data_IF_943382019358
#
_entry.id   IF_943382019358
#
_cell.length_a   1.000
_cell.length_b   1.000
_cell.length_c   1.000
_cell.angle_alpha   90.00
_cell.angle_beta   90.00
_cell.angle_gamma   90.00
#
_symmetry.space_group_name_H-M   'P 1'
#
loop_
_entity.id
_entity.type
_entity.pdbx_description
1 polymer ?
#
# COMPACT_ATOMS: atom_id res chain seq x y z
N UNK A 1 7.28 7.05 25.20
CA UNK A 1 8.03 7.65 24.44
C UNK A 1 8.39 6.65 22.90
N UNK A 2 9.19 5.48 23.60
CA UNK A 2 9.56 4.31 22.73
C UNK A 2 8.55 4.07 21.77
N UNK A 3 6.86 3.40 22.25
CA UNK A 3 5.93 3.30 21.43
C UNK A 3 5.44 4.14 20.34
N UNK A 4 5.49 5.40 20.52
CA UNK A 4 4.73 6.47 19.81
C UNK A 4 6.44 6.32 18.77
N UNK A 5 7.56 6.36 18.53
CA UNK A 5 8.23 5.81 17.83
C UNK A 5 8.26 4.52 16.70
N UNK A 6 7.68 3.44 17.18
CA UNK A 6 7.96 2.51 16.66
C UNK A 6 6.28 2.20 16.06
N UNK A 7 5.29 2.97 16.39
CA UNK A 7 4.40 3.13 15.61
C UNK A 7 4.84 3.67 15.03
N UNK A 8 4.90 4.90 14.55
CA UNK A 8 5.61 5.55 13.55
C UNK A 8 6.52 5.26 12.33
N UNK A 9 7.47 4.31 12.89
CA UNK A 9 8.11 3.74 12.17
C UNK A 9 8.07 2.69 11.75
N UNK A 10 7.02 1.69 12.37
CA UNK A 10 5.80 0.29 11.37
C UNK A 10 4.85 0.87 10.23
N UNK A 11 4.44 2.45 10.67
CA UNK A 11 3.54 3.00 9.50
C UNK A 11 4.57 3.37 8.16
N UNK A 12 5.67 4.12 8.65
CA UNK A 12 6.62 4.40 7.55
C UNK A 12 7.30 3.14 6.68
N UNK A 13 7.37 1.99 6.95
CA UNK A 13 7.82 0.50 6.97
C UNK A 13 7.13 0.43 5.88
N UNK A 14 5.66 0.22 6.47
CA UNK A 14 4.57 -0.26 5.37
C UNK A 14 3.75 0.60 4.30
N UNK A 15 4.65 1.50 4.00
CA UNK A 15 3.79 2.43 2.64
C UNK A 15 2.64 3.43 3.40
N UNK A 16 2.80 3.80 4.40
CA UNK A 16 2.12 4.26 5.63
C UNK A 16 2.13 6.17 4.81
N UNK A 17 1.30 6.90 4.57
CA UNK A 17 1.14 8.23 3.84
C UNK A 17 1.77 9.23 5.27
N UNK A 18 2.87 9.93 5.03
CA UNK A 18 3.46 11.22 5.84
C UNK A 18 2.78 11.16 6.73
N UNK A 19 1.54 12.20 6.03
CA UNK A 19 0.18 12.96 7.15
C UNK A 19 0.15 11.91 8.14
N UNK A 20 -0.51 10.79 7.25
CA UNK A 20 -1.07 9.83 8.41
C UNK A 20 -0.21 8.92 9.56
N UNK A 21 1.09 9.06 9.26
CA UNK A 21 2.02 8.64 10.29
C UNK A 21 2.39 9.45 11.20
N UNK A 22 2.50 11.10 11.00
CA UNK A 22 2.36 12.17 11.57
C UNK A 22 1.39 11.99 12.54
N UNK A 23 -0.16 12.12 12.33
CA UNK A 23 -1.39 12.17 13.02
C UNK A 23 -1.73 10.85 13.98
N UNK A 24 -1.12 9.92 13.34
CA UNK A 24 -1.31 9.00 14.30
C UNK A 24 -0.27 8.66 15.49
N UNK A 25 1.20 9.25 15.59
CA UNK A 25 2.06 9.22 16.18
C UNK A 25 1.50 10.29 17.00
N UNK A 26 1.29 11.13 16.66
CA UNK A 26 0.83 12.47 18.02
C UNK A 26 -0.41 11.72 18.87
N UNK A 27 -1.75 11.18 17.70
CA UNK A 27 -2.48 11.03 18.80
C UNK A 27 -2.52 9.58 19.47
N UNK A 28 -1.17 8.70 19.12
CA UNK A 28 -0.94 7.70 20.18
C UNK A 28 0.00 8.17 21.17
N UNK A 29 0.68 9.64 21.22
CA UNK A 29 1.45 10.03 22.04
C UNK A 29 0.35 10.88 22.95
N UNK A 30 -0.73 11.56 22.46
CA UNK A 30 -1.72 11.74 23.74
C UNK A 30 -2.56 11.20 24.47
N UNK A 31 -3.08 10.11 23.75
CA UNK A 31 -3.61 8.70 24.78
C UNK A 31 -2.89 8.44 25.31
N UNK A 32 -1.59 8.12 25.50
CA UNK A 32 -0.82 7.69 26.69
C UNK A 32 -0.32 8.67 27.31
N UNK A 33 -0.85 10.14 27.59
CA UNK A 33 -0.33 10.96 28.53
C UNK A 33 0.82 12.10 27.98
N UNK A 34 1.11 12.23 27.21
CA UNK A 34 1.61 13.46 26.74
C UNK A 34 1.19 14.19 26.11
N UNK A 35 1.50 15.89 26.70
CA UNK A 35 1.24 16.98 25.98
C UNK A 35 1.31 17.21 24.92
N UNK A 36 2.65 17.03 23.69
CA UNK A 36 2.13 17.21 22.06
C UNK A 36 3.57 16.35 21.61
N UNK A 37 3.60 15.88 20.46
CA UNK A 37 4.53 15.17 19.69
C UNK A 37 4.21 15.54 18.69
N UNK A 38 6.31 15.98 18.38
CA UNK A 38 6.21 16.56 17.16
C UNK A 38 6.77 15.34 16.41
N UNK A 39 6.81 15.49 14.40
CA UNK A 39 7.36 14.43 14.29
C UNK A 39 7.89 14.76 13.01
N UNK A 40 8.90 14.49 12.21
CA UNK A 40 10.22 14.87 11.39
C UNK A 40 10.57 13.52 10.55
N UNK A 41 9.61 13.21 8.96
CA UNK A 41 9.93 12.50 8.73
C UNK A 41 10.96 12.35 7.39
N UNK A 42 11.64 11.49 7.14
CA UNK A 42 12.45 11.31 6.34
C UNK A 42 12.48 9.93 5.40
N UNK A 43 13.27 9.93 4.12
CA UNK A 43 12.49 8.79 3.23
C UNK A 43 13.52 7.30 3.96
N UNK A 44 14.95 7.81 5.02
CA UNK A 44 15.24 6.91 5.61
C UNK A 44 15.25 6.75 7.14
N UNK A 45 14.90 7.49 7.77
CA UNK A 45 14.93 7.85 8.71
C UNK A 45 13.21 8.84 9.38
N UNK A 46 13.04 8.65 10.80
CA UNK A 46 12.48 9.17 11.52
C UNK A 46 12.36 9.79 12.73
N UNK A 47 12.45 11.08 12.83
CA UNK A 47 12.68 11.71 14.05
C UNK A 47 11.49 12.26 14.42
N UNK A 48 11.36 11.51 16.51
CA UNK A 48 10.26 12.39 16.85
C UNK A 48 10.44 12.91 18.05
N UNK A 49 9.82 13.84 18.48
CA UNK A 49 9.98 14.38 20.04
C UNK A 49 9.03 14.51 20.51
N UNK A 50 8.98 13.51 22.05
CA UNK A 50 7.95 13.94 22.67
C UNK A 50 8.12 15.01 23.81
N UNK A 51 6.70 15.82 24.26
CA UNK A 51 6.70 16.24 25.01
C UNK A 51 6.21 16.09 26.30
N UNK A 52 7.11 16.24 27.59
CA UNK A 52 6.01 16.08 28.83
C UNK A 52 6.36 16.58 30.13
N UNK A 53 5.71 17.18 30.65
CA UNK A 53 5.99 18.21 31.90
C UNK A 53 7.52 19.35 31.63
N UNK A 54 7.34 19.94 30.36
CA UNK A 54 8.33 20.89 30.02
C UNK A 54 9.71 19.76 29.73
N UNK A 55 9.48 18.70 29.74
CA UNK A 55 10.94 18.08 29.07
C UNK A 55 10.33 17.19 27.69
N UNK A 56 11.58 17.41 26.53
CA UNK A 56 11.74 17.10 25.53
C UNK A 56 12.27 15.95 25.40
N UNK A 57 12.54 14.84 24.65
CA UNK A 57 12.55 13.71 24.48
C UNK A 57 12.61 13.61 23.27
N UNK A 58 14.03 13.78 22.19
CA UNK A 58 13.68 13.32 20.97
C UNK A 58 14.48 12.31 20.36
N UNK A 59 14.12 11.32 20.01
CA UNK A 59 14.41 10.21 19.58
C UNK A 59 14.02 9.52 17.86
N UNK A 60 15.55 9.17 17.28
CA UNK A 60 15.41 9.07 15.80
C UNK A 60 15.56 7.16 15.44
N UNK A 61 15.11 7.22 15.00
CA UNK A 61 14.79 5.74 13.82
C UNK A 61 15.46 5.59 12.96
N UNK A 62 16.26 4.47 12.14
CA UNK A 62 16.46 4.72 10.86
C UNK A 62 15.10 3.35 10.37
N UNK A 63 14.64 3.95 9.06
CA UNK A 63 13.61 3.26 8.45
C UNK A 63 14.24 2.56 7.42
N UNK A 64 13.45 1.34 7.41
CA UNK A 64 13.82 -0.02 6.57
C UNK A 64 12.40 -0.50 6.17
N UNK A 65 12.58 0.25 4.29
CA UNK A 65 11.44 -0.13 3.52
C UNK A 65 11.36 -1.40 3.31
N UNK A 66 9.62 -1.92 3.48
CA UNK A 66 9.17 -3.12 3.56
C UNK A 66 8.05 -3.25 2.51
N UNK A 67 8.05 -2.40 1.68
CA UNK A 67 7.15 -2.41 0.67
C UNK A 67 5.49 -1.98 1.72
N UNK A 68 4.51 -1.71 0.42
CA UNK A 68 3.20 -1.30 0.87
C UNK A 68 2.46 -2.50 1.54
N UNK A 69 2.38 -2.71 2.90
CA UNK A 69 0.87 -3.42 3.48
C UNK A 69 -0.15 -2.77 4.20
N UNK A 70 -1.21 -3.21 3.64
CA UNK A 70 -2.03 -1.78 4.06
C UNK A 70 -3.22 -2.79 5.42
N UNK A 71 -3.09 -4.03 5.22
CA UNK A 71 -3.28 -4.70 6.12
C UNK A 71 -2.42 -4.50 7.69
N UNK A 72 -1.47 -3.73 7.85
CA UNK A 72 -0.22 -3.26 8.76
C UNK A 72 -0.86 -1.96 9.37
N UNK A 73 -1.03 -1.12 8.31
CA UNK A 73 -1.55 -0.06 8.95
C UNK A 73 -2.49 0.20 9.28
N UNK A 74 -3.86 -0.68 8.69
CA UNK A 74 -5.14 -0.39 9.23
C UNK A 74 -4.90 -1.37 10.89
N UNK A 75 -3.92 -2.07 10.79
CA UNK A 75 -4.05 -2.52 12.59
C UNK A 75 -3.49 -1.81 13.35
N UNK A 76 -2.25 -1.02 12.71
CA UNK A 76 -1.72 0.29 13.66
C UNK A 76 -2.69 0.92 14.08
N UNK A 77 -3.69 1.55 12.92
CA UNK A 77 -5.10 2.32 13.25
C UNK A 77 -5.72 2.60 14.38
N UNK A 78 -6.26 0.57 13.92
CA UNK A 78 -6.83 0.49 15.06
C UNK A 78 -6.56 0.37 16.24
N UNK A 79 -5.41 -0.25 16.47
CA UNK A 79 -4.35 -0.34 17.80
C UNK A 79 -4.63 0.91 18.65
N UNK A 80 -4.37 1.84 18.19
CA UNK A 80 -4.31 3.61 17.95
C UNK A 80 -5.95 3.93 18.30
N UNK A 81 -6.75 3.87 17.94
CA UNK A 81 -8.39 4.10 18.36
C UNK A 81 -8.67 3.18 19.61
N UNK A 82 -8.41 2.11 19.37
CA UNK A 82 -8.27 1.47 21.12
C UNK A 82 -7.89 2.39 22.09
N UNK A 83 -6.38 2.38 21.78
CA UNK A 83 -5.73 3.24 23.12
C UNK A 83 -6.24 4.83 23.70
N UNK A 84 -6.41 5.64 22.35
CA UNK A 84 -7.51 6.39 23.11
C UNK A 84 -8.73 6.31 23.20
N UNK A 85 -9.76 5.53 23.18
CA UNK A 85 -10.93 5.04 23.60
C UNK A 85 -10.44 4.53 25.70
N UNK A 86 -9.15 4.76 25.73
CA UNK A 86 -8.86 3.75 26.86
C UNK A 86 -9.18 2.34 27.31
N UNK A 87 -9.70 1.58 26.24
CA UNK A 87 -9.59 0.35 26.24
C UNK A 87 -8.00 -0.66 26.23
N UNK A 88 -7.21 0.36 26.30
CA UNK A 88 -5.30 -0.59 26.07
C UNK A 88 -4.85 0.53 26.94
N UNK A 89 -4.41 -0.31 27.95
CA UNK A 89 -3.01 0.05 28.54
C UNK A 89 -1.60 0.06 27.54
N UNK A 90 -0.64 0.82 28.08
CA UNK A 90 0.53 0.68 27.77
C UNK A 90 1.09 -1.00 27.28
N UNK A 91 0.89 -1.53 28.16
CA UNK A 91 1.44 -3.18 28.05
C UNK A 91 0.54 -3.53 26.73
N UNK A 92 -0.74 -3.60 26.63
CA UNK A 92 -1.54 -4.31 25.48
C UNK A 92 -1.22 -3.63 24.29
N UNK A 93 -0.85 -2.29 24.23
CA UNK A 93 -0.55 -1.67 23.04
C UNK A 93 1.13 -1.87 22.74
N UNK A 94 1.73 -2.68 23.34
CA UNK A 94 3.01 -3.35 23.34
C UNK A 94 3.18 -4.89 22.53
N UNK A 95 1.98 -5.19 23.31
CA UNK A 95 1.76 -6.35 23.14
C UNK A 95 0.95 -6.80 21.58
N UNK A 96 0.15 -6.37 21.38
CA UNK A 96 -0.65 -5.95 20.15
C UNK A 96 0.40 -5.71 18.72
N UNK A 97 1.39 -4.46 19.46
CA UNK A 97 2.31 -4.62 18.14
C UNK A 97 3.12 -5.60 17.72
N UNK A 98 3.59 -6.09 19.32
CA UNK A 98 4.29 -7.18 18.78
C UNK A 98 3.96 -8.93 17.78
N UNK A 99 2.30 -9.01 17.86
CA UNK A 99 1.51 -9.78 17.25
C UNK A 99 1.21 -9.07 16.05
N UNK A 100 1.57 -8.16 16.05
CA UNK A 100 1.20 -7.70 13.86
C UNK A 100 2.21 -8.05 13.01
N UNK A 101 1.54 -9.21 12.27
CA UNK A 101 2.50 -10.16 10.86
C UNK A 101 1.79 -9.71 10.35
N UNK A 102 2.35 -9.00 9.23
CA UNK A 102 2.13 -8.79 7.57
C UNK A 102 1.44 -9.81 6.97
N UNK A 103 -0.32 -9.97 6.58
CA UNK A 103 -0.63 -10.55 6.00
C UNK A 103 -0.07 -10.77 4.80
N UNK A 104 0.66 -12.16 4.26
CA UNK A 104 0.93 -11.99 2.45
C UNK A 104 -0.64 -13.19 2.04
N UNK A 105 -1.41 -12.38 1.32
CA UNK A 105 -2.38 -12.87 0.43
C UNK A 105 -1.56 -13.89 -0.52
N UNK A 106 -1.92 -14.88 -1.20
CA UNK A 106 -1.40 -15.88 -2.29
C UNK A 106 -1.75 -14.96 -3.53
N UNK A 107 -0.76 -14.83 -4.24
CA UNK A 107 -0.04 -13.91 -5.15
C UNK A 107 -1.05 -13.89 -6.44
N UNK A 108 -1.35 -15.21 -6.97
CA UNK A 108 -2.36 -16.07 -7.94
C UNK A 108 -3.86 -15.50 -7.57
N UNK A 109 -4.34 -15.02 -6.15
CA UNK A 109 -5.58 -14.69 -6.00
C UNK A 109 -5.28 -13.14 -6.10
N UNK A 110 -4.50 -12.34 -5.78
CA UNK A 110 -4.59 -11.15 -5.99
C UNK A 110 -4.30 -10.80 -7.71
N UNK A 111 -4.14 -11.43 -8.36
CA UNK A 111 -3.68 -11.38 -9.47
C UNK A 111 -4.89 -11.32 -10.16
N UNK A 112 -5.53 -12.57 -9.81
CA UNK A 112 -7.30 -12.87 -10.45
C UNK A 112 -8.10 -11.97 -9.73
N UNK A 113 -8.09 -12.01 -8.68
CA UNK A 113 -8.86 -10.27 -8.45
C UNK A 113 -8.50 -8.82 -8.86
N UNK A 114 -7.35 -8.60 -9.15
CA UNK A 114 -7.50 -7.42 -10.25
C UNK A 114 -7.50 -7.36 -11.56
N UNK A 115 -7.39 -8.96 -12.53
CA UNK A 115 -8.00 -8.92 -13.67
C UNK A 115 -9.48 -8.56 -13.71
N UNK A 116 -9.73 -9.42 -12.43
CA UNK A 116 -11.57 -9.53 -12.64
C UNK A 116 -12.07 -7.98 -12.41
N UNK A 117 -11.15 -7.15 -11.72
CA UNK A 117 -11.63 -5.72 -11.52
C UNK A 117 -11.67 -4.68 -12.62
N UNK A 118 -10.13 -4.86 -13.35
CA UNK A 118 -9.68 -4.47 -14.67
C UNK A 118 -11.22 -4.57 -15.29
N UNK A 119 -11.54 -6.16 -15.79
CA UNK A 119 -12.30 -6.40 -16.47
C UNK A 119 -13.87 -6.07 -16.39
N UNK A 120 -14.34 -5.92 -15.27
CA UNK A 120 -15.71 -5.37 -14.73
C UNK A 120 -15.52 -3.73 -15.59
N UNK A 121 -14.96 -3.06 -15.03
CA UNK A 121 -14.26 -1.53 -15.58
C UNK A 121 -14.47 -1.59 -17.03
N UNK A 122 -14.21 -2.40 -17.70
CA UNK A 122 -13.82 -2.56 -19.19
C UNK A 122 -15.31 -2.71 -19.59
N UNK A 123 -16.34 -3.63 -19.26
CA UNK A 123 -17.61 -3.54 -19.45
C UNK A 123 -18.75 -2.53 -19.08
N UNK A 124 -17.94 -2.22 -17.93
CA UNK A 124 -19.08 -0.95 -17.36
C UNK A 124 -18.93 0.37 -18.66
N UNK A 125 -17.68 0.58 -18.82
CA UNK A 125 -17.02 1.39 -19.89
C UNK A 125 -17.42 0.74 -21.35
N UNK A 126 -19.05 0.31 -21.90
CA UNK A 126 -18.92 -0.77 -23.03
C UNK A 126 -18.19 -0.96 -23.69
N UNK A 127 -17.09 -1.79 -23.15
CA UNK A 127 -15.94 -2.32 -23.66
C UNK A 127 -16.22 -3.30 -24.22
N UNK A 128 -17.42 -4.38 -24.04
CA UNK A 128 -18.37 -5.42 -25.00
C UNK A 128 -17.88 -6.76 -23.73
N UNK A 129 -18.53 -7.63 -24.17
CA UNK A 129 -17.95 -8.93 -23.15
C UNK A 129 -16.41 -9.40 -23.70
N UNK A 130 -16.21 -9.23 -25.12
CA UNK A 130 -15.51 -9.31 -25.68
C UNK A 130 -13.79 -8.68 -25.09
N UNK A 131 -14.05 -7.63 -25.03
CA UNK A 131 -12.84 -6.53 -24.27
C UNK A 131 -12.54 -6.91 -22.66
N UNK A 132 -13.77 -7.18 -22.23
CA UNK A 132 -13.47 -7.81 -20.75
C UNK A 132 -12.51 -8.95 -20.75
N UNK A 133 -12.85 -10.03 -21.33
CA UNK A 133 -11.92 -10.94 -21.69
C UNK A 133 -10.27 -10.98 -21.84
N UNK A 134 -10.44 -10.02 -22.46
CA UNK A 134 -8.76 -9.48 -23.14
C UNK A 134 -8.50 -8.51 -21.89
N UNK A 135 -9.00 -8.00 -21.30
CA UNK A 135 -8.32 -7.37 -20.37
C UNK A 135 -8.00 -7.97 -19.00
N UNK A 136 -8.90 -9.07 -18.88
CA UNK A 136 -8.43 -10.17 -17.47
C UNK A 136 -7.50 -10.45 -18.02
N UNK A 137 -7.41 -11.09 -19.27
CA UNK A 137 -5.88 -11.91 -19.38
C UNK A 137 -4.64 -10.98 -19.55
N UNK A 138 -5.05 -9.53 -20.16
CA UNK A 138 -4.29 -9.01 -19.82
C UNK A 138 -3.27 -8.51 -18.74
N UNK A 139 -4.66 -8.17 -17.62
CA UNK A 139 -4.33 -7.74 -16.77
C UNK A 139 -3.73 -8.50 -15.49
N UNK A 140 -3.91 -9.63 -15.63
CA UNK A 140 -3.72 -10.71 -15.08
C UNK A 140 -1.99 -11.18 -15.11
N UNK A 141 -1.70 -11.49 -16.09
CA UNK A 141 -0.18 -11.31 -16.55
C UNK A 141 0.23 -10.56 -16.72
N UNK A 142 -0.07 -9.11 -16.62
CA UNK A 142 0.93 -8.06 -16.11
C UNK A 142 0.92 -7.67 -14.53
N UNK A 143 0.05 -8.22 -14.02
CA UNK A 143 0.19 -8.53 -12.56
C UNK A 143 0.96 -9.50 -11.97
N UNK A 144 0.94 -10.98 -12.67
CA UNK A 144 2.13 -11.89 -12.54
C UNK A 144 3.28 -11.02 -12.59
N UNK A 145 3.60 -10.34 -13.97
CA UNK A 145 4.75 -10.11 -14.18
C UNK A 145 5.41 -8.87 -13.20
N UNK A 146 4.91 -7.74 -12.35
CA UNK A 146 4.50 -7.15 -11.62
C UNK A 146 5.10 -7.77 -10.44
N UNK A 147 4.23 -8.95 -9.44
CA UNK A 147 5.11 -9.46 -8.59
C UNK A 147 6.19 -10.34 -8.60
N UNK A 148 6.51 -11.15 -10.04
CA UNK A 148 7.95 -11.72 -10.12
C UNK A 148 9.08 -10.70 -10.70
N UNK A 149 9.12 -9.59 -10.71
CA UNK A 149 9.50 -8.49 -10.75
C UNK A 149 9.95 -7.83 -9.34
N UNK A 150 8.60 -7.68 -8.55
CA UNK A 150 9.12 -7.21 -7.00
C UNK A 150 9.78 -7.90 -6.05
N UNK A 151 9.71 -9.08 -6.21
CA UNK A 151 10.65 -10.25 -5.25
C UNK A 151 12.02 -10.31 -6.11
N UNK A 152 12.14 -9.71 -7.10
CA UNK A 152 13.90 -9.29 -7.68
C UNK A 152 14.38 -7.73 -6.95
N UNK A 153 13.51 -7.52 -6.27
CA UNK A 153 14.42 -6.08 -4.90
C UNK A 153 14.65 -5.12 -6.05
N UNK A 154 13.78 -5.11 -7.59
CA UNK A 154 14.54 -3.91 -8.62
C UNK A 154 13.51 -2.51 -8.20
N UNK A 155 14.19 -1.59 -8.14
CA UNK A 155 13.06 -0.15 -7.98
C UNK A 155 12.51 0.19 -8.70
N UNK A 156 11.62 0.43 -7.69
CA UNK A 156 10.14 0.30 -7.92
C UNK A 156 9.57 1.48 -9.45
N UNK A 157 10.21 2.25 -10.09
CA UNK A 157 10.17 2.89 -11.39
C UNK A 157 10.50 1.80 -12.39
N UNK A 158 11.61 0.94 -12.05
CA UNK A 158 11.69 0.17 -13.26
C UNK A 158 10.24 -0.90 -13.31
N UNK A 159 10.39 -1.33 -12.04
CA UNK A 159 8.90 -2.52 -12.36
C UNK A 159 7.57 -1.96 -12.88
N UNK A 160 7.49 -0.38 -12.72
CA UNK A 160 6.49 0.17 -13.13
C UNK A 160 5.98 0.47 -14.90
N UNK A 161 7.56 0.93 -15.35
CA UNK A 161 7.82 0.75 -16.78
C UNK A 161 7.53 -0.62 -17.23
N UNK A 162 8.36 -1.58 -16.81
CA UNK A 162 8.46 -3.35 -17.61
C UNK A 162 6.92 -3.40 -17.84
N UNK A 163 6.15 -3.49 -16.43
CA UNK A 163 4.89 -3.86 -16.57
C UNK A 163 3.62 -3.16 -17.09
N UNK A 164 4.14 -1.78 -17.32
CA UNK A 164 2.98 -0.65 -18.39
C UNK A 164 3.50 -1.41 -19.54
N UNK A 165 4.95 -1.70 -20.07
CA UNK A 165 5.48 -2.24 -21.18
C UNK A 165 4.56 -3.41 -21.45
N UNK A 166 4.44 -4.47 -20.92
CA UNK A 166 3.89 -5.59 -20.89
C UNK A 166 2.85 -5.66 -20.91
N UNK A 167 1.80 -4.84 -20.20
CA UNK A 167 0.45 -4.77 -20.12
C UNK A 167 0.41 -3.99 -21.65
N UNK A 168 1.05 -2.93 -22.16
CA UNK A 168 0.46 -2.21 -23.36
C UNK A 168 0.85 -3.60 -24.74
N UNK A 169 2.26 -4.08 -24.79
CA UNK A 169 2.43 -5.16 -25.69
C UNK A 169 1.26 -6.56 -25.75
N UNK A 170 0.84 -6.66 -24.55
CA UNK A 170 0.20 -7.70 -24.84
C UNK A 170 -1.60 -7.03 -25.39
N UNK A 171 -2.11 -5.75 -24.97
CA UNK A 171 -3.22 -5.33 -25.34
C UNK A 171 -2.86 -5.04 -26.90
N UNK A 172 -1.87 -4.32 -26.81
CA UNK A 172 -1.58 -4.09 -29.04
C UNK A 172 -1.36 -5.24 -29.21
N UNK A 173 -0.58 -6.21 -29.13
CA UNK A 173 -0.70 -8.18 -29.66
C UNK A 173 -1.87 -8.58 -30.13
N UNK A 174 -3.02 -8.38 -28.94
CA UNK A 174 -4.07 -8.67 -28.71
C UNK A 174 -5.28 -7.79 -29.43
N UNK A 175 -4.69 -6.74 -29.72
CA UNK A 175 -5.75 -5.94 -30.81
C UNK A 175 -5.55 -6.19 -32.21
N UNK A 176 -4.57 -6.77 -32.34
CA UNK A 176 -4.23 -7.20 -33.83
C UNK A 176 -4.82 -8.25 -34.56
N UNK A 177 -6.04 -8.61 -33.64
CA UNK A 177 -6.65 -10.00 -33.70
C UNK A 177 -8.40 -9.64 -34.32
N UNK A 178 -8.70 -9.69 -35.59
CA UNK A 178 -9.70 -9.15 -36.67
C UNK A 178 -10.79 -8.96 -35.72
N UNK A 179 -11.16 -9.86 -34.55
CA UNK A 179 -12.66 -9.73 -33.96
C UNK A 179 -12.98 -8.93 -32.91
N UNK A 180 -12.23 -8.07 -32.78
CA UNK A 180 -11.81 -6.78 -31.14
C UNK A 180 -11.80 -5.07 -31.62
N UNK A 181 -12.61 -4.78 -32.93
CA UNK A 181 -11.99 -3.56 -33.99
C UNK A 181 -13.17 -2.22 -32.74
N UNK A 182 -13.71 -2.91 -32.12
CA UNK A 182 -15.04 -1.64 -31.82
C UNK A 182 -14.32 -0.92 -30.42
N UNK A 183 -13.86 -1.65 -29.43
CA UNK A 183 -13.41 -1.07 -28.56
C UNK A 183 -12.18 -0.96 -28.00
N UNK A 184 -11.26 -0.30 -28.47
CA UNK A 184 -10.01 -0.62 -28.65
C UNK A 184 -8.99 0.11 -27.35
N UNK A 185 -9.53 1.39 -27.33
CA UNK A 185 -9.15 2.37 -26.29
C UNK A 185 -9.41 2.43 -24.92
N UNK A 186 -10.46 2.03 -24.94
CA UNK A 186 -10.94 1.63 -23.17
C UNK A 186 -10.20 0.42 -22.99
N UNK A 187 -9.77 -0.40 -23.46
CA UNK A 187 -9.31 -2.17 -23.00
C UNK A 187 -7.94 -1.45 -22.63
N UNK A 188 -7.25 -0.55 -23.38
CA UNK A 188 -6.08 0.01 -23.24
C UNK A 188 -6.34 0.64 -22.17
N UNK A 189 -6.61 1.46 -22.11
CA UNK A 189 -6.64 2.26 -20.49
C UNK A 189 -7.00 1.83 -19.20
N UNK A 190 -8.07 0.67 -19.18
CA UNK A 190 -8.79 -0.12 -18.26
C UNK A 190 -7.16 -0.79 -17.93
N UNK A 191 -6.52 -1.71 -19.09
CA UNK A 191 -5.27 -2.40 -18.52
C UNK A 191 -3.98 -1.58 -17.46
N UNK A 192 -4.23 0.02 -17.87
CA UNK A 192 -2.87 0.74 -17.07
C UNK A 192 -3.54 1.20 -15.87
N UNK A 193 -4.98 1.05 -15.57
CA UNK A 193 -5.70 1.62 -14.20
C UNK A 193 -4.72 0.98 -13.03
N UNK A 194 -4.74 -0.30 -13.16
CA UNK A 194 -3.28 -1.30 -12.20
C UNK A 194 -2.19 -0.39 -11.85
N UNK A 195 -1.85 0.28 -12.81
CA UNK A 195 -0.33 1.43 -12.39
C UNK A 195 -0.78 2.44 -11.48
N UNK A 196 -1.73 2.86 -10.76
CA UNK A 196 -2.24 3.76 -9.74
C UNK A 196 -1.82 3.92 -8.79
N UNK A 197 -1.32 4.58 -8.04
CA UNK A 197 -0.51 3.49 -6.55
C UNK A 197 -1.39 3.52 -5.64
N UNK A 198 -2.11 2.58 -5.63
CA UNK A 198 -2.89 1.86 -4.35
C UNK A 198 -2.86 0.86 -4.46
N UNK A 199 -2.59 -0.18 -5.03
CA UNK A 199 -2.28 -1.68 -4.75
C UNK A 199 -1.30 -2.17 -4.20
N UNK A 200 -1.24 -3.12 -2.81
CA UNK A 200 -0.73 -3.19 -1.93
C UNK A 200 0.47 -4.46 -2.96
N UNK A 201 1.88 -4.52 -3.02
CA UNK A 201 2.64 -4.94 -3.55
C UNK A 201 2.67 -6.32 -2.89
#
# INVERSE_FOLDING_TARGET
TRLCIQCGLFLLQHGAESALVDELSSRLGRALGMDSVESSISSNAIVLTTIKDGQCLTSTRKNHDRGINMHVVTEVQHIVILAEHHLLDYKGVEKRFSQIQPLRYPRWLVALMVGLSCACFCKLNNGGWDGAVITFFASMTAMYIRQLLAQRHLHPQINFCLTAFAATTISGLLLQLPTFSNTPTIAMAASVLLLVPGFPL
#
